data_IF_246643281654
#
_entry.id   IF_246643281654
#
_cell.length_a   1.000
_cell.length_b   1.000
_cell.length_c   1.000
_cell.angle_alpha   90.00
_cell.angle_beta   90.00
_cell.angle_gamma   90.00
#
_symmetry.space_group_name_H-M   'P 1'
#
loop_
_entity.id
_entity.type
_entity.pdbx_description
1 polymer ?
#
# COMPACT_ATOMS: atom_id res chain seq x y z
N UNK A 1 -0.58 -18.91 21.29
CA UNK A 1 0.89 -18.58 20.99
C UNK A 1 0.88 -17.81 19.62
N UNK A 2 1.35 -16.69 19.40
CA UNK A 2 0.92 -15.71 18.57
C UNK A 2 2.17 -16.17 17.58
N UNK A 3 0.86 -16.75 16.30
CA UNK A 3 1.43 -17.12 14.94
C UNK A 3 2.46 -15.41 14.65
N UNK A 4 3.29 -15.91 14.21
CA UNK A 4 4.03 -14.92 13.13
C UNK A 4 3.17 -14.44 12.28
N UNK A 5 3.33 -13.13 12.79
CA UNK A 5 2.16 -12.32 11.87
C UNK A 5 3.09 -12.04 10.78
N UNK A 6 2.75 -12.62 9.52
CA UNK A 6 3.48 -12.07 8.21
C UNK A 6 2.15 -10.41 7.57
N UNK A 7 2.92 -9.88 6.54
CA UNK A 7 2.19 -8.80 5.76
C UNK A 7 1.54 -9.36 4.88
N UNK A 8 0.36 -9.57 4.62
CA UNK A 8 -0.84 -10.25 3.81
C UNK A 8 -0.82 -9.44 2.38
N UNK A 9 -0.64 -10.29 1.48
CA UNK A 9 -0.77 -9.27 -0.07
C UNK A 9 -1.45 -9.88 -1.04
N UNK A 10 -2.80 -9.77 -1.38
CA UNK A 10 -3.80 -10.37 -2.10
C UNK A 10 -4.60 -9.69 -2.77
N UNK A 11 -4.41 -9.71 -4.07
CA UNK A 11 -5.67 -8.84 -5.15
C UNK A 11 -7.52 -8.53 -4.82
N UNK A 12 -7.16 -7.32 -4.54
CA UNK A 12 -8.66 -7.11 -4.59
C UNK A 12 -9.96 -7.42 -5.51
N UNK A 13 -10.47 -8.58 -5.86
CA UNK A 13 -11.31 -9.06 -6.56
C UNK A 13 -11.99 -8.05 -6.59
N UNK A 14 -12.58 -7.84 -8.21
CA UNK A 14 -13.63 -6.82 -9.13
C UNK A 14 -12.54 -5.34 -9.23
N UNK A 15 -11.20 -4.66 -8.92
CA UNK A 15 -10.70 -3.85 -8.83
C UNK A 15 -9.19 -4.09 -9.52
N UNK A 16 -8.71 -2.81 -9.87
CA UNK A 16 -7.32 -2.80 -10.20
C UNK A 16 -6.69 -2.41 -9.22
N UNK A 17 -6.71 -3.31 -8.21
CA UNK A 17 -6.04 -3.21 -6.78
C UNK A 17 -5.48 -4.33 -6.19
N UNK A 18 -4.09 -4.39 -5.13
CA UNK A 18 -4.17 -5.30 -4.26
C UNK A 18 -4.23 -4.58 -3.10
N UNK A 19 -4.16 -5.79 -2.28
CA UNK A 19 -4.39 -4.83 -0.75
C UNK A 19 -3.35 -5.69 0.55
N UNK A 20 -2.65 -4.95 1.08
CA UNK A 20 -1.56 -5.20 1.92
C UNK A 20 -2.20 -4.84 2.80
N UNK A 21 -2.51 -6.17 4.61
CA UNK A 21 -2.68 -6.05 5.67
C UNK A 21 -1.74 -6.31 6.22
N UNK A 22 -1.43 -5.70 7.17
CA UNK A 22 -0.38 -5.46 8.52
C UNK A 22 -0.64 -5.72 9.12
N UNK A 23 -0.32 -6.68 10.36
CA UNK A 23 -0.31 -7.43 11.80
C UNK A 23 0.69 -6.11 12.83
N UNK A 24 0.10 -6.24 13.94
CA UNK A 24 0.63 -5.78 15.51
C UNK A 24 2.01 -5.36 15.03
N UNK A 25 2.78 -6.57 14.84
CA UNK A 25 3.93 -6.85 14.75
C UNK A 25 4.70 -7.38 13.36
N UNK A 26 5.81 -6.34 12.93
CA UNK A 26 6.11 -6.99 11.54
C UNK A 26 7.71 -6.71 11.58
N UNK A 27 8.56 -7.64 10.92
CA UNK A 27 9.72 -8.17 11.10
C UNK A 27 10.18 -7.76 9.47
N UNK A 28 11.81 -7.14 9.71
CA UNK A 28 11.96 -6.94 8.29
C UNK A 28 12.28 -7.70 7.23
N UNK A 29 12.08 -9.14 7.48
CA UNK A 29 12.25 -10.68 6.77
C UNK A 29 10.40 -10.26 5.82
N UNK A 30 9.55 -9.54 6.67
CA UNK A 30 7.94 -10.02 6.46
C UNK A 30 7.84 -8.80 5.12
N UNK A 31 8.51 -7.91 5.74
CA UNK A 31 8.05 -6.14 4.81
C UNK A 31 8.87 -6.43 3.64
N UNK A 32 10.14 -7.28 3.26
CA UNK A 32 10.81 -7.76 2.36
C UNK A 32 10.57 -8.57 1.61
N UNK A 33 9.25 -9.74 2.13
CA UNK A 33 8.41 -10.92 1.26
C UNK A 33 7.19 -9.67 0.73
N UNK A 34 6.91 -9.24 1.53
CA UNK A 34 5.63 -8.43 1.20
C UNK A 34 5.97 -7.58 0.19
N UNK A 35 6.92 -6.75 0.05
CA UNK A 35 7.17 -5.82 -0.99
C UNK A 35 7.97 -6.60 -2.28
N UNK A 36 8.50 -7.81 -2.13
CA UNK A 36 8.50 -8.48 -3.32
C UNK A 36 7.23 -8.99 -3.82
N UNK A 37 6.34 -9.64 -3.26
CA UNK A 37 4.84 -10.04 -3.93
C UNK A 37 4.06 -8.28 -4.33
N UNK A 38 4.47 -7.29 -3.57
CA UNK A 38 3.68 -6.23 -4.53
C UNK A 38 4.49 -5.76 -5.79
N UNK A 39 5.62 -5.87 -5.92
CA UNK A 39 6.74 -5.45 -6.75
C UNK A 39 6.10 -6.47 -7.90
N UNK A 40 5.66 -7.38 -7.63
CA UNK A 40 5.66 -8.88 -8.92
C UNK A 40 4.13 -8.00 -9.71
N UNK A 41 3.23 -7.97 -8.54
CA UNK A 41 1.91 -7.52 -9.48
C UNK A 41 1.77 -6.10 -9.77
N UNK A 42 2.60 -5.23 -9.41
CA UNK A 42 2.62 -3.58 -9.88
C UNK A 42 3.39 -3.76 -11.27
N UNK A 43 4.93 -4.73 -11.59
CA UNK A 43 5.62 -4.68 -12.80
C UNK A 43 4.85 -5.43 -14.09
N UNK A 44 4.01 -6.70 -13.50
CA UNK A 44 3.14 -7.47 -14.24
C UNK A 44 1.55 -6.35 -14.91
N UNK A 45 1.46 -5.43 -14.00
CA UNK A 45 0.18 -4.49 -14.43
C UNK A 45 -0.06 -4.17 -15.77
N UNK A 46 -0.81 -4.26 -16.29
CA UNK A 46 -1.00 -3.67 -17.50
C UNK A 46 -2.04 -2.45 -17.56
N UNK A 47 -2.64 -1.99 -16.62
CA UNK A 47 -3.33 -0.88 -16.72
C UNK A 47 -2.69 -0.45 -15.04
N UNK A 48 -2.85 1.02 -14.43
CA UNK A 48 -2.58 1.68 -13.63
C UNK A 48 -3.11 1.28 -12.02
N UNK A 49 -2.40 0.85 -10.83
CA UNK A 49 -2.82 -0.20 -9.90
C UNK A 49 -2.86 0.33 -8.66
N UNK A 50 -3.84 0.04 -7.55
CA UNK A 50 -4.08 0.65 -6.77
C UNK A 50 -3.21 0.26 -6.00
N UNK A 51 -2.66 0.13 -4.09
CA UNK A 51 -2.42 -0.50 -3.00
C UNK A 51 -2.90 0.21 -2.29
N UNK A 52 -3.86 -0.85 -1.56
CA UNK A 52 -4.77 -0.25 0.03
C UNK A 52 -4.20 -1.10 0.48
N UNK A 53 -3.88 -0.25 1.69
CA UNK A 53 -2.54 -0.29 2.68
C UNK A 53 -3.66 -0.34 4.20
N UNK A 54 -3.89 -1.86 4.82
CA UNK A 54 -4.40 -1.68 5.95
C UNK A 54 -3.59 -1.54 7.25
N UNK A 55 -3.34 -0.42 7.55
CA UNK A 55 -2.88 -0.57 8.63
C UNK A 55 -3.83 -0.38 10.28
N UNK A 56 -4.85 -0.68 10.59
CA UNK A 56 -5.93 -0.70 11.44
C UNK A 56 -5.50 -1.39 12.50
N UNK A 57 -4.29 -2.22 12.71
CA UNK A 57 -3.73 -2.96 13.51
C UNK A 57 -2.88 -2.34 14.24
N UNK A 58 -2.46 -1.20 13.92
CA UNK A 58 -1.48 0.09 14.57
C UNK A 58 -0.27 -0.72 14.52
N UNK A 59 0.79 -1.14 13.12
CA UNK A 59 2.10 -2.09 13.45
C UNK A 59 3.11 -1.21 13.83
N UNK A 60 3.65 -2.01 14.46
CA UNK A 60 5.38 -1.84 14.84
C UNK A 60 5.88 -2.45 13.89
N UNK A 61 6.89 -1.57 12.88
CA UNK A 61 7.60 -1.96 11.81
C UNK A 61 9.06 -1.43 11.86
N UNK A 62 10.13 -2.18 11.25
CA UNK A 62 11.41 -1.29 10.82
C UNK A 62 11.12 0.16 9.58
N UNK A 63 11.38 1.21 9.98
CA UNK A 63 10.84 1.99 9.21
C UNK A 63 11.89 2.05 8.07
N UNK A 64 13.07 2.33 8.07
CA UNK A 64 14.16 1.72 7.16
C UNK A 64 13.74 1.18 6.30
N UNK A 65 13.81 -0.24 6.26
CA UNK A 65 13.46 -1.96 5.55
C UNK A 65 12.22 -1.18 4.51
N UNK A 66 11.53 -0.68 5.80
CA UNK A 66 9.93 -0.30 4.98
C UNK A 66 9.93 1.06 3.77
N UNK A 67 11.03 1.79 3.90
CA UNK A 67 10.79 2.80 3.06
C UNK A 67 11.65 2.30 1.62
N UNK A 68 12.89 1.28 2.27
CA UNK A 68 13.57 0.83 1.03
C UNK A 68 12.82 -0.26 0.44
N UNK A 69 11.72 -0.85 0.97
CA UNK A 69 11.00 -2.50 -0.24
C UNK A 69 10.25 -1.00 -0.89
N UNK A 70 9.77 -0.13 -0.38
CA UNK A 70 8.47 0.55 -0.76
C UNK A 70 8.96 1.50 -2.20
N UNK A 71 10.67 1.91 -2.05
CA UNK A 71 10.77 3.07 -2.88
C UNK A 71 10.52 1.98 -4.27
N UNK A 72 11.13 1.56 -4.54
CA UNK A 72 11.33 0.93 -6.21
C UNK A 72 9.06 0.53 -6.46
N UNK A 73 8.33 0.84 -5.91
CA UNK A 73 6.76 0.45 -6.15
C UNK A 73 6.73 1.75 -5.94
N UNK A 74 6.75 3.00 -5.29
CA UNK A 74 6.26 4.50 -4.99
C UNK A 74 6.99 4.93 -6.28
N UNK A 75 8.10 4.75 -7.05
CA UNK A 75 8.45 5.30 -8.40
C UNK A 75 7.99 4.62 -9.34
N UNK A 76 7.35 3.60 -9.31
CA UNK A 76 6.85 2.59 -10.60
C UNK A 76 5.47 3.38 -11.33
N UNK A 77 5.55 3.72 -13.01
CA UNK A 77 4.73 4.08 -13.68
C UNK A 77 3.37 3.67 -13.25
N UNK A 78 3.44 2.37 -13.01
CA UNK A 78 2.20 1.32 -12.93
C UNK A 78 1.69 1.72 -11.61
N UNK A 79 2.31 2.44 -10.74
CA UNK A 79 1.68 2.82 -9.35
C UNK A 79 0.68 4.05 -9.66
N UNK A 80 -0.72 3.59 -9.40
CA UNK A 80 -1.89 4.83 -9.31
C UNK A 80 -1.98 5.41 -8.07
N UNK A 81 -1.60 5.14 -6.81
CA UNK A 81 -1.70 5.51 -5.33
C UNK A 81 -1.79 4.57 -4.88
N UNK A 82 -1.02 4.81 -3.24
CA UNK A 82 -1.39 4.45 -2.17
C UNK A 82 -2.75 4.66 -1.13
N UNK A 83 -3.43 3.47 -0.78
CA UNK A 83 -4.73 3.94 -0.13
C UNK A 83 -4.58 3.31 1.47
N UNK A 84 -4.29 4.07 2.36
CA UNK A 84 -3.42 3.95 4.05
C UNK A 84 -5.38 4.09 4.30
N UNK A 85 -5.53 2.37 5.08
CA UNK A 85 -6.43 2.99 6.04
C UNK A 85 -5.94 2.95 7.31
N UNK A 86 -6.32 3.64 7.97
CA UNK A 86 -6.16 3.57 9.71
C UNK A 86 -4.85 4.65 9.55
N UNK A 87 -4.73 5.00 11.00
CA UNK A 87 -3.53 6.06 10.95
C UNK A 87 -2.04 5.57 12.12
N UNK A 88 -1.15 5.63 11.73
CA UNK A 88 -0.06 5.19 12.54
C UNK A 88 1.09 6.53 11.51
N UNK A 89 1.72 7.17 13.23
CA UNK A 89 2.64 7.61 13.07
C UNK A 89 3.97 7.45 12.17
N UNK A 90 4.42 5.85 12.17
CA UNK A 90 5.13 5.24 11.46
C UNK A 90 5.38 5.38 10.34
N UNK A 91 3.95 5.16 9.44
CA UNK A 91 3.85 4.99 8.04
C UNK A 91 3.72 6.59 7.98
N UNK A 92 3.41 7.62 8.45
CA UNK A 92 3.22 9.10 8.08
C UNK A 92 4.70 9.48 7.79
N UNK A 93 5.78 9.00 8.78
CA UNK A 93 7.30 9.35 8.26
C UNK A 93 7.74 8.36 7.05
N UNK A 94 7.45 6.97 7.16
CA UNK A 94 7.60 6.77 5.84
C UNK A 94 7.18 7.11 4.16
N UNK A 95 5.99 7.33 4.31
CA UNK A 95 5.46 8.22 3.02
C UNK A 95 6.09 9.88 3.07
N UNK A 96 6.42 10.84 4.55
CA UNK A 96 7.17 11.92 4.34
C UNK A 96 8.23 11.74 3.51
N UNK A 97 9.46 10.41 4.02
CA UNK A 97 10.64 10.33 3.33
C UNK A 97 10.26 9.76 1.80
N UNK A 98 9.26 8.71 1.35
CA UNK A 98 9.80 8.79 -0.07
C UNK A 98 8.96 10.11 -0.62
N UNK A 99 8.19 10.53 -0.20
CA UNK A 99 7.67 12.08 -1.24
C UNK A 99 8.79 12.94 -1.23
N UNK A 100 9.63 13.15 0.01
CA UNK A 100 11.00 13.89 -0.46
C UNK A 100 11.67 13.39 -1.19
N UNK A 101 12.04 11.83 -1.61
CA UNK A 101 13.14 11.19 -2.33
C UNK A 101 12.67 10.82 -3.67
N UNK A 102 11.64 11.00 -3.67
CA UNK A 102 10.82 10.83 -5.46
C UNK A 102 10.19 11.71 -5.75
N UNK A 103 9.90 12.89 -4.92
CA UNK A 103 9.18 14.01 -5.68
C UNK A 103 7.59 13.91 -5.64
N UNK A 104 7.60 12.66 -5.65
CA UNK A 104 5.99 12.12 -5.53
C UNK A 104 5.19 12.43 -4.57
N UNK A 105 4.03 12.63 -5.19
CA UNK A 105 2.73 12.66 -3.75
C UNK A 105 1.33 12.16 -4.14
N UNK A 106 1.47 10.62 -3.81
CA UNK A 106 0.35 10.13 -4.53
C UNK A 106 -0.19 8.90 -3.22
N UNK A 107 -0.07 9.12 -2.48
CA UNK A 107 -0.90 8.71 -0.81
C UNK A 107 -1.92 9.22 -0.46
N UNK A 108 -3.19 8.57 -0.48
CA UNK A 108 -4.59 9.26 0.38
C UNK A 108 -4.65 8.40 1.49
N UNK A 109 -5.38 8.79 2.68
CA UNK A 109 -5.79 8.45 3.98
C UNK A 109 -7.28 8.09 4.24
N UNK A 110 -7.68 6.67 4.54
CA UNK A 110 -9.02 6.61 5.23
C UNK A 110 -9.18 6.45 6.37
N UNK A 111 -10.25 6.40 6.51
CA UNK A 111 -10.57 5.64 8.48
C UNK A 111 -11.48 4.27 8.00
N UNK A 112 -11.99 3.77 7.23
CA UNK A 112 -12.11 2.34 6.81
C UNK A 112 -11.59 1.96 4.99
N UNK A 113 -11.40 0.68 5.21
CA UNK A 113 -11.88 0.25 3.47
C UNK A 113 -12.62 0.65 2.57
N UNK A 114 -13.81 0.87 3.36
CA UNK A 114 -15.40 0.91 2.71
C UNK A 114 -14.90 2.34 1.67
N UNK A 115 -14.31 3.58 3.00
CA UNK A 115 -14.34 5.06 2.23
C UNK A 115 -12.76 4.97 0.83
N UNK A 116 -11.99 3.54 1.00
CA UNK A 116 -11.09 3.66 -0.11
C UNK A 116 -11.48 3.34 -1.28
N UNK A 117 -12.76 2.49 -1.31
CA UNK A 117 -13.37 1.40 -2.19
C UNK A 117 -14.21 2.59 -2.89
N UNK A 118 -14.84 2.90 -1.95
CA UNK A 118 -15.59 4.21 -2.44
C UNK A 118 -14.78 5.02 -3.59
N UNK A 119 -13.81 5.35 -3.13
CA UNK A 119 -12.70 6.35 -3.85
C UNK A 119 -12.50 5.69 -5.13
N UNK A 120 -12.26 4.58 -4.63
CA UNK A 120 -11.77 3.38 -6.29
C UNK A 120 -13.43 3.98 -7.39
N UNK A 121 -14.54 3.76 -6.75
CA UNK A 121 -15.76 3.86 -7.38
C UNK A 121 -16.10 4.96 -7.97
N UNK A 122 -15.13 5.88 -6.94
CA UNK A 122 -15.63 7.38 -7.97
C UNK A 122 -14.85 7.41 -9.10
N UNK A 123 -13.18 6.99 -9.30
CA UNK A 123 -12.33 7.37 -10.15
C UNK A 123 -12.71 6.19 -11.40
N UNK A 124 -12.99 4.86 -10.99
CA UNK A 124 -13.91 4.05 -12.05
C UNK A 124 -14.77 4.35 -12.40
N UNK A 125 -15.97 5.11 -12.13
CA UNK A 125 -16.83 5.94 -12.58
C UNK A 125 -16.68 6.94 -13.63
N UNK A 126 -15.52 7.83 -13.09
CA UNK A 126 -14.79 8.81 -14.34
C UNK A 126 -14.25 8.57 -15.31
N UNK A 127 -13.50 7.53 -14.79
CA UNK A 127 -12.63 6.98 -16.37
C UNK A 127 -14.19 6.86 -17.21
N UNK A 128 -14.76 5.99 -16.77
CA UNK A 128 -16.10 5.00 -17.67
C UNK A 128 -16.94 6.56 -18.56
N UNK A 129 -16.82 7.89 -18.12
CA UNK A 129 -17.30 8.52 -18.77
C UNK A 129 -17.16 9.67 -19.79
N UNK A 130 -15.44 8.98 -20.20
CA UNK A 130 -14.94 9.90 -20.29
C UNK A 130 -14.49 9.15 -21.79
#
# INVERSE_FOLDING_TARGET
>A
MPANCTVKVEPIEGWPAIRMTWCAQVKSNDVHRAFEKVCEHVFRATRPLYIVVDITASPNFPIFETVVGALPVFKDPHLAAWLMIGSNSGAKAVESLLSRVTGRSNVQWFDAESDALDYLAAIEKKAANL
#
